data_IF_338568968646
#
_entry.id   IF_338568968646
#
_cell.length_a   1.000
_cell.length_b   1.000
_cell.length_c   1.000
_cell.angle_alpha   90.00
_cell.angle_beta   90.00
_cell.angle_gamma   90.00
#
_symmetry.space_group_name_H-M   'P 1'
#
loop_
_entity.id
_entity.type
_entity.pdbx_description
1 polymer ?
#
# COMPACT_ATOMS: atom_id res chain seq x y z
N UNK A 1 3.19 3.79 -3.44
CA UNK A 1 4.46 4.22 -4.02
C UNK A 1 5.68 3.85 -3.10
N UNK A 2 6.54 3.56 -3.86
CA UNK A 2 7.95 3.04 -2.96
C UNK A 2 8.96 3.38 -3.92
N UNK A 3 9.63 4.30 -2.98
CA UNK A 3 10.67 4.81 -4.12
C UNK A 3 12.30 4.70 -2.92
N UNK A 4 13.29 4.12 -3.52
CA UNK A 4 14.53 4.32 -2.99
C UNK A 4 15.32 5.61 -3.30
N UNK A 5 15.87 6.23 -2.38
CA UNK A 5 16.50 7.58 -3.02
C UNK A 5 18.21 7.38 -2.16
N UNK A 6 19.02 7.79 -2.79
CA UNK A 6 20.19 7.95 -2.22
C UNK A 6 20.05 9.33 -1.20
N UNK A 7 20.86 9.82 0.07
CA UNK A 7 20.75 10.44 0.61
C UNK A 7 21.75 11.69 0.01
N UNK A 8 22.39 11.33 -0.64
CA UNK A 8 23.43 12.35 -1.30
C UNK A 8 23.10 13.01 -2.15
N UNK A 9 21.90 12.66 -2.94
CA UNK A 9 21.10 13.34 -4.09
C UNK A 9 19.91 14.28 -3.15
N UNK A 10 19.49 13.51 -2.01
CA UNK A 10 18.64 14.65 -1.76
C UNK A 10 19.16 15.86 -0.92
N UNK A 11 20.50 15.46 -0.37
CA UNK A 11 21.60 16.38 0.26
C UNK A 11 21.72 17.81 -0.98
N UNK A 12 21.85 17.15 -1.84
CA UNK A 12 22.53 17.82 -3.22
C UNK A 12 21.47 19.00 -3.53
N UNK A 13 20.10 18.46 -3.79
CA UNK A 13 19.16 18.99 -3.93
C UNK A 13 18.85 20.20 -3.25
N UNK A 14 19.12 19.68 -1.76
CA UNK A 14 18.54 20.81 -0.75
C UNK A 14 19.80 21.80 -0.49
N UNK A 15 20.76 21.99 -0.75
CA UNK A 15 21.92 22.77 -0.76
C UNK A 15 22.10 24.15 -0.85
N UNK A 16 20.98 24.98 -1.72
CA UNK A 16 20.90 25.55 -2.37
C UNK A 16 19.26 26.74 -2.74
N UNK A 17 18.42 26.15 -1.03
CA UNK A 17 17.25 26.66 -0.99
C UNK A 17 16.49 25.72 -2.47
N UNK A 18 16.42 24.84 -2.91
CA UNK A 18 15.84 24.00 -4.26
C UNK A 18 13.72 23.92 -4.00
N UNK A 19 13.38 23.62 -4.22
CA UNK A 19 11.89 23.55 -4.18
C UNK A 19 11.57 22.90 -5.43
N UNK A 20 10.73 21.76 -5.41
CA UNK A 20 9.69 21.03 -6.31
C UNK A 20 8.94 22.36 -7.31
N UNK A 21 8.46 21.83 -8.44
CA UNK A 21 7.58 22.20 -8.71
C UNK A 21 6.20 22.29 -8.19
N UNK A 22 5.52 23.29 -8.13
CA UNK A 22 3.87 23.77 -7.49
C UNK A 22 2.96 23.16 -8.36
N UNK A 23 1.89 22.17 -8.16
CA UNK A 23 1.04 21.70 -8.76
C UNK A 23 -0.12 22.34 -8.34
N UNK A 24 -1.18 22.60 -9.21
CA UNK A 24 -2.25 23.58 -8.83
C UNK A 24 -3.75 22.74 -8.82
N UNK A 25 -4.19 22.14 -7.71
CA UNK A 25 -5.17 21.76 -7.51
C UNK A 25 -6.33 22.60 -7.02
N UNK A 26 -7.65 22.74 -7.74
CA UNK A 26 -8.77 23.23 -7.73
C UNK A 26 -9.74 22.30 -6.53
N UNK A 27 -10.01 23.16 -5.73
CA UNK A 27 -10.61 22.38 -4.51
C UNK A 27 -11.85 23.04 -3.77
N UNK A 28 -12.72 22.43 -3.10
CA UNK A 28 -13.79 23.06 -2.44
C UNK A 28 -13.29 22.91 -1.28
N UNK A 29 -13.12 24.13 -0.54
CA UNK A 29 -11.86 24.50 0.51
C UNK A 29 -12.65 24.97 1.79
N UNK A 30 -13.47 24.43 2.74
CA UNK A 30 -14.20 24.89 3.62
C UNK A 30 -13.42 25.66 4.65
N UNK A 31 -14.72 27.08 4.66
CA UNK A 31 -13.77 28.43 5.29
C UNK A 31 -14.93 28.63 6.10
N UNK A 32 -13.99 29.68 6.89
CA UNK A 32 -15.10 30.74 7.45
C UNK A 32 -15.53 31.75 7.11
N UNK A 33 -16.68 32.85 6.75
CA UNK A 33 -17.34 33.58 6.89
C UNK A 33 -16.88 34.75 7.30
N UNK A 34 -16.95 35.77 7.12
CA UNK A 34 -16.83 37.77 8.01
C UNK A 34 -17.68 37.40 9.39
N UNK A 35 -18.98 36.60 9.31
CA UNK A 35 -19.58 36.86 10.47
C UNK A 35 -19.01 35.41 11.48
N UNK A 36 -18.26 34.97 11.21
CA UNK A 36 -17.65 33.64 11.69
C UNK A 36 -18.72 31.88 11.27
N UNK A 37 -19.12 31.53 10.33
CA UNK A 37 -20.14 31.01 10.10
C UNK A 37 -18.97 29.94 9.36
N UNK A 38 -18.96 28.39 9.68
CA UNK A 38 -18.49 27.32 8.77
C UNK A 38 -19.08 27.21 7.55
N UNK A 39 -19.05 27.28 5.93
CA UNK A 39 -19.20 27.48 4.78
C UNK A 39 -18.55 26.27 4.12
N UNK A 40 -19.27 25.32 3.83
CA UNK A 40 -19.02 24.36 2.89
C UNK A 40 -19.72 24.63 1.25
N UNK A 41 -18.39 25.33 0.38
CA UNK A 41 -18.50 26.31 -0.80
C UNK A 41 -19.52 25.24 -2.17
N UNK A 42 -20.77 25.28 -2.40
CA UNK A 42 -21.17 24.79 -3.78
C UNK A 42 -20.59 25.00 -4.91
N UNK A 43 -19.15 25.30 -4.84
CA UNK A 43 -18.31 25.64 -6.35
C UNK A 43 -17.23 25.25 -5.66
N UNK A 44 -15.94 25.01 -6.33
CA UNK A 44 -14.68 25.25 -5.94
C UNK A 44 -14.40 26.98 -5.76
N UNK A 45 -13.90 27.00 -4.46
CA UNK A 45 -13.17 28.43 -3.99
C UNK A 45 -12.09 28.65 -3.81
N UNK A 46 -11.27 28.11 -3.94
CA UNK A 46 -9.46 28.03 -3.50
C UNK A 46 -8.52 27.14 -4.74
N UNK A 47 -7.42 27.17 -4.77
CA UNK A 47 -6.09 26.40 -4.84
C UNK A 47 -5.75 25.77 -4.11
N UNK A 48 -5.57 24.61 -3.59
CA UNK A 48 -4.21 23.61 -2.99
C UNK A 48 -2.98 24.21 -3.88
N UNK A 49 -2.45 23.80 -3.72
CA UNK A 49 -0.96 23.69 -4.40
C UNK A 49 -0.02 22.65 -3.65
N UNK A 50 0.11 21.58 -4.38
CA UNK A 50 1.10 20.57 -4.20
C UNK A 50 2.37 19.99 -4.96
N UNK A 51 3.41 19.27 -4.07
CA UNK A 51 4.77 19.43 -4.55
C UNK A 51 5.08 17.81 -5.00
N UNK A 52 4.86 17.47 -5.90
CA UNK A 52 5.64 15.98 -5.79
C UNK A 52 6.61 15.27 -5.97
N UNK A 53 6.75 14.20 -4.90
CA UNK A 53 8.18 13.56 -4.59
C UNK A 53 9.06 13.14 -5.70
N UNK A 54 8.23 12.40 -7.09
CA UNK A 54 8.83 11.91 -8.34
C UNK A 54 8.74 13.18 -9.35
N UNK A 55 8.96 14.31 -9.22
CA UNK A 55 9.49 15.60 -9.79
C UNK A 55 10.96 15.60 -9.83
N UNK A 56 11.34 14.75 -8.89
CA UNK A 56 12.51 14.88 -8.72
C UNK A 56 13.56 13.78 -9.02
N UNK A 57 12.66 13.13 -9.52
CA UNK A 57 13.63 11.81 -10.36
C UNK A 57 14.42 12.11 -11.55
N UNK A 58 13.57 13.03 -12.52
CA UNK A 58 14.38 13.53 -13.37
C UNK A 58 15.94 14.29 -13.44
N UNK A 59 15.72 14.46 -12.17
CA UNK A 59 17.04 15.42 -11.64
C UNK A 59 18.23 14.48 -11.09
N UNK A 60 18.59 13.34 -11.08
CA UNK A 60 18.59 11.79 -10.35
C UNK A 60 20.04 12.04 -12.10
N UNK A 61 21.07 11.72 -11.50
CA UNK A 61 22.35 11.32 -12.56
C UNK A 61 22.04 10.25 -13.27
N UNK A 62 21.03 9.15 -12.23
CA UNK A 62 21.36 8.09 -12.52
C UNK A 62 19.42 7.55 -11.69
N UNK A 63 18.42 6.57 -13.11
CA UNK A 63 17.40 6.24 -12.11
C UNK A 63 17.30 5.01 -12.63
N UNK A 64 16.75 3.78 -11.83
CA UNK A 64 16.44 2.87 -11.88
C UNK A 64 15.07 2.43 -11.76
N UNK A 65 14.40 1.74 -12.36
CA UNK A 65 12.70 0.94 -12.32
C UNK A 65 12.99 -0.43 -12.02
N UNK A 66 12.48 -0.65 -10.84
CA UNK A 66 12.09 -2.12 -10.62
C UNK A 66 10.57 -2.40 -10.66
N UNK A 67 10.08 -3.23 -11.54
CA UNK A 67 8.64 -3.80 -11.82
C UNK A 67 8.86 -4.87 -10.67
N UNK A 68 7.47 -5.12 -9.89
CA UNK A 68 7.06 -5.85 -8.49
C UNK A 68 5.70 -6.52 -8.98
N UNK A 69 5.58 -7.19 -8.33
CA UNK A 69 4.50 -8.17 -8.79
C UNK A 69 3.52 -7.72 -7.70
N UNK A 70 2.09 -6.95 -8.46
CA UNK A 70 1.05 -6.21 -7.70
C UNK A 70 0.48 -7.15 -6.35
N UNK A 71 -0.09 -8.50 -6.72
CA UNK A 71 -0.14 -9.19 -5.68
C UNK A 71 0.73 -9.66 -4.44
N UNK A 72 1.91 -9.20 -4.89
CA UNK A 72 3.10 -9.63 -3.61
C UNK A 72 3.44 -8.26 -2.92
N UNK A 73 3.54 -6.81 -3.47
CA UNK A 73 3.76 -5.83 -2.91
C UNK A 73 2.91 -4.69 -3.36
N UNK A 74 1.93 -4.32 -3.60
CA UNK A 74 0.78 -3.40 -3.95
C UNK A 74 -0.88 -3.84 -3.74
N UNK A 75 -1.25 -3.42 -2.43
CA UNK A 75 -2.92 -3.46 -1.65
C UNK A 75 -3.65 -2.32 -1.58
N UNK A 76 -3.43 -1.19 -2.36
CA UNK A 76 -3.78 0.51 -1.82
C UNK A 76 -5.35 0.29 -1.05
N UNK A 77 -4.83 1.15 -0.28
CA UNK A 77 -6.86 1.19 0.46
C UNK A 77 -7.18 3.22 0.06
N UNK A 78 -7.52 3.16 -1.15
CA UNK A 78 -8.02 4.85 -1.49
C UNK A 78 -9.68 5.25 -1.48
N UNK A 79 -10.30 4.15 -1.72
CA UNK A 79 -11.76 4.36 -1.54
C UNK A 79 -12.82 3.28 -0.32
N UNK A 80 -13.47 3.87 0.23
CA UNK A 80 -14.08 3.66 1.19
C UNK A 80 -15.16 2.30 0.87
N UNK A 81 -15.35 2.06 -0.54
CA UNK A 81 -15.20 0.02 -0.64
C UNK A 81 -15.03 0.08 -2.13
N UNK A 82 -15.32 -1.20 -2.49
CA UNK A 82 -14.74 -1.58 -3.88
C UNK A 82 -13.76 -1.80 -4.24
N UNK A 83 -12.72 -1.57 -5.71
CA UNK A 83 -11.82 -1.48 -6.26
C UNK A 83 -10.79 -0.43 -5.39
N UNK A 84 -9.57 -0.56 -4.63
CA UNK A 84 -8.78 -0.23 -3.88
C UNK A 84 -9.37 0.03 -2.27
N UNK A 85 -9.94 -0.55 -1.77
CA UNK A 85 -10.65 -0.39 -0.87
C UNK A 85 -10.37 -1.64 0.63
N UNK A 86 -10.86 -1.53 1.69
CA UNK A 86 -10.15 -2.03 3.04
C UNK A 86 -10.81 -3.92 2.99
N UNK A 87 -11.52 -4.00 2.14
CA UNK A 87 -12.11 -5.10 1.57
C UNK A 87 -10.94 -5.79 1.11
N UNK A 88 -11.01 -5.20 -0.39
CA UNK A 88 -9.99 -5.60 -1.76
C UNK A 88 -8.69 -5.97 -1.08
N UNK A 89 -8.12 -4.68 -0.11
CA UNK A 89 -6.77 -5.02 0.35
C UNK A 89 -6.65 -6.39 1.19
N UNK A 90 -7.79 -6.74 1.82
CA UNK A 90 -8.38 -7.86 3.42
C UNK A 90 -7.75 -8.91 2.05
N UNK A 91 -8.68 -8.97 1.53
CA UNK A 91 -8.57 -10.32 0.30
C UNK A 91 -7.44 -10.47 -0.12
N UNK A 92 -6.71 -9.31 -0.98
CA UNK A 92 -5.09 -9.80 -1.61
C UNK A 92 -4.40 -10.16 -0.69
N UNK A 93 -4.11 -9.84 0.60
CA UNK A 93 -3.49 -9.89 1.60
C UNK A 93 -3.77 -11.43 2.08
N UNK A 94 -4.84 -12.05 2.38
CA UNK A 94 -5.32 -13.39 2.52
C UNK A 94 -4.91 -14.27 1.14
N UNK A 95 -4.75 -13.62 0.17
CA UNK A 95 -4.41 -14.57 -0.90
C UNK A 95 -3.23 -14.69 -1.12
N UNK A 96 -2.17 -13.69 -0.83
CA UNK A 96 -0.57 -13.83 -0.46
C UNK A 96 -0.12 -14.18 0.43
N UNK A 97 -0.99 -14.78 1.33
CA UNK A 97 -0.71 -15.72 2.83
C UNK A 97 -0.81 -16.88 2.47
N UNK A 98 -1.90 -17.10 1.85
CA UNK A 98 -1.98 -18.80 1.64
C UNK A 98 -1.16 -18.97 0.17
N UNK A 99 -0.61 -18.02 -0.71
CA UNK A 99 0.16 -18.50 -2.02
C UNK A 99 1.60 -18.39 -1.03
N UNK A 100 1.82 -18.06 -0.27
CA UNK A 100 3.18 -18.53 0.38
C UNK A 100 2.88 -19.67 1.12
N UNK A 101 2.27 -20.06 2.09
CA UNK A 101 1.85 -21.21 2.56
C UNK A 101 1.80 -22.52 1.75
N UNK A 102 0.71 -22.42 0.70
CA UNK A 102 0.83 -23.39 -0.80
C UNK A 102 2.68 -23.43 -1.28
N UNK A 103 2.94 -21.70 -0.85
CA UNK A 103 4.69 -22.65 -1.75
C UNK A 103 5.55 -23.10 -1.00
N UNK A 104 5.28 -23.23 0.40
CA UNK A 104 5.70 -23.89 0.81
C UNK A 104 5.50 -25.98 1.45
N UNK A 105 4.43 -26.04 0.65
CA UNK A 105 3.54 -27.31 0.45
C UNK A 105 2.40 -27.41 1.86
N UNK A 106 1.89 -25.86 2.27
CA UNK A 106 0.72 -26.50 3.04
C UNK A 106 -0.07 -25.87 2.43
N UNK A 107 -1.07 -26.79 2.64
CA UNK A 107 -3.21 -27.02 2.25
C UNK A 107 -3.60 -26.22 2.63
N UNK A 108 -4.33 -25.36 1.51
CA UNK A 108 -5.17 -24.05 1.74
C UNK A 108 -6.11 -24.39 1.27
N UNK A 109 -7.17 -24.41 2.22
CA UNK A 109 -8.88 -24.46 2.30
C UNK A 109 -9.41 -23.45 0.82
N UNK A 110 -9.85 -24.09 -0.43
CA UNK A 110 -10.35 -23.25 -1.39
C UNK A 110 -11.52 -23.47 -1.16
N UNK A 111 -12.53 -22.46 -1.76
CA UNK A 111 -13.99 -22.28 -2.65
C UNK A 111 -13.75 -22.76 -3.92
N UNK A 112 -15.24 -23.35 -4.76
CA UNK A 112 -15.30 -23.86 -5.92
C UNK A 112 -14.81 -22.57 -6.72
N UNK A 113 -14.55 -21.39 -6.38
CA UNK A 113 -14.54 -20.16 -7.60
C UNK A 113 -12.80 -19.95 -7.48
N UNK A 114 -12.21 -20.85 -6.38
CA UNK A 114 -10.51 -20.63 -6.20
C UNK A 114 -10.39 -19.98 -5.46
N UNK A 115 -11.20 -19.10 -4.80
CA UNK A 115 -10.67 -18.12 -3.55
C UNK A 115 -10.55 -18.97 -2.63
N UNK A 116 -9.38 -18.02 -1.49
CA UNK A 116 -9.04 -19.08 -0.34
C UNK A 116 -10.60 -18.95 0.96
N UNK A 117 -10.76 -20.49 1.15
CA UNK A 117 -12.18 -20.33 2.06
C UNK A 117 -11.52 -20.21 3.40
N UNK A 118 -10.97 -18.98 4.18
CA UNK A 118 -10.19 -19.15 5.16
C UNK A 118 -9.18 -17.73 5.49
N UNK A 119 -9.84 -17.46 6.55
CA UNK A 119 -9.05 -16.19 7.06
C UNK A 119 -7.28 -16.27 7.08
N UNK A 120 -6.71 -15.91 6.98
CA UNK A 120 -5.09 -16.28 6.83
C UNK A 120 -4.51 -14.86 7.23
N UNK A 121 -3.40 -14.58 7.85
CA UNK A 121 -2.86 -13.68 8.66
C UNK A 121 -1.37 -14.10 9.03
N UNK A 122 -0.34 -13.64 8.40
CA UNK A 122 1.17 -13.96 8.47
C UNK A 122 2.21 -12.70 9.11
N UNK A 123 2.09 -12.93 10.66
CA UNK A 123 2.60 -11.61 11.31
C UNK A 123 3.76 -11.07 10.59
N UNK A 124 5.12 -10.20 10.24
CA UNK A 124 6.36 -10.22 10.02
C UNK A 124 6.95 -10.32 10.83
N UNK A 125 6.78 -10.82 12.12
CA UNK A 125 7.59 -11.73 12.86
C UNK A 125 7.80 -13.48 12.48
N UNK A 126 6.97 -14.04 11.69
CA UNK A 126 6.97 -14.87 11.86
C UNK A 126 7.36 -15.35 10.24
N UNK A 127 6.83 -13.83 9.69
CA UNK A 127 7.73 -14.17 8.09
C UNK A 127 7.76 -13.00 7.46
N UNK A 128 9.29 -12.66 6.90
CA UNK A 128 9.32 -11.40 5.85
C UNK A 128 9.04 -11.54 4.14
N UNK A 129 9.47 -12.47 4.09
CA UNK A 129 8.84 -13.26 2.93
C UNK A 129 8.47 -14.74 2.65
N UNK A 130 7.94 -15.57 1.41
CA UNK A 130 7.85 -16.87 1.25
C UNK A 130 8.63 -17.57 1.72
N UNK A 131 9.66 -17.48 1.33
CA UNK A 131 10.67 -18.43 1.54
C UNK A 131 10.92 -19.18 3.64
N UNK A 132 10.56 -17.80 4.03
CA UNK A 132 10.86 -18.18 5.33
C UNK A 132 9.74 -18.81 6.16
N UNK A 133 8.63 -19.66 5.63
CA UNK A 133 7.75 -19.97 5.61
C UNK A 133 8.17 -21.70 5.69
N UNK A 134 9.27 -22.04 4.92
CA UNK A 134 9.96 -23.84 5.16
C UNK A 134 9.85 -23.62 6.42
N UNK A 135 11.30 -23.01 7.27
CA UNK A 135 11.75 -22.71 8.66
C UNK A 135 10.96 -23.41 9.38
N UNK A 136 9.24 -22.84 9.26
CA UNK A 136 8.77 -22.82 10.14
C UNK A 136 6.97 -23.35 9.87
N UNK A 137 7.35 -24.63 9.01
CA UNK A 137 6.41 -25.32 9.16
C UNK A 137 5.61 -26.23 10.15
N UNK A 138 6.66 -26.67 10.62
CA UNK A 138 6.16 -27.19 12.42
C UNK A 138 5.24 -26.66 13.46
N UNK A 139 5.19 -25.31 13.11
CA UNK A 139 5.00 -24.02 13.54
C UNK A 139 3.28 -23.75 12.94
N UNK A 140 2.87 -24.00 11.88
CA UNK A 140 1.76 -23.97 11.18
C UNK A 140 0.93 -25.01 11.40
N UNK A 141 -0.34 -24.80 11.81
CA UNK A 141 -1.74 -25.70 12.04
C UNK A 141 -2.61 -26.20 10.84
N UNK A 142 -2.98 -27.33 10.96
CA UNK A 142 -3.85 -27.86 9.82
C UNK A 142 -4.92 -26.66 9.93
N UNK A 143 -5.20 -26.16 8.54
CA UNK A 143 -5.90 -24.85 8.04
C UNK A 143 -7.19 -26.32 7.17
N UNK A 144 -8.56 -25.27 7.83
CA UNK A 144 -9.76 -25.83 7.61
C UNK A 144 -10.55 -24.87 7.15
N UNK A 145 -11.59 -25.43 5.75
CA UNK A 145 -12.68 -24.26 5.73
C UNK A 145 -13.03 -23.27 6.93
N UNK A 146 -13.42 -22.49 6.87
CA UNK A 146 -13.57 -21.14 7.53
C UNK A 146 -12.83 -20.68 8.49
N UNK A 147 -11.64 -21.38 8.87
CA UNK A 147 -10.88 -21.13 10.03
C UNK A 147 -10.38 -19.62 9.89
N UNK A 148 -10.34 -19.15 11.05
CA UNK A 148 -9.58 -17.89 11.38
C UNK A 148 -7.89 -18.24 11.63
N UNK A 149 -6.99 -17.76 10.87
CA UNK A 149 -5.35 -18.46 11.25
C UNK A 149 -4.55 -16.97 11.12
N UNK A 150 -3.92 -17.31 12.13
CA UNK A 150 -2.84 -16.09 12.60
C UNK A 150 -1.29 -17.00 13.29
N UNK A 151 -0.52 -16.34 12.11
CA UNK A 151 0.74 -16.77 12.70
C UNK A 151 1.47 -15.35 12.82
N UNK A 152 2.37 -16.01 14.15
CA UNK A 152 2.74 -14.75 14.93
C UNK A 152 4.34 -14.88 15.43
#
# INVERSE_FOLDING_TARGET
AIHIINVSFVEKLNAKGFTLPLHRAIKKILHIDQQGKPIEPAEPNGIKLESFVFDALPLASKSIILQTLRSEEFAPVKNATGIDSAETAKEMMVERAANWLEYAGVAVPRKDDGSVDCLIEIAPSFALKKDDIKAKLNQIPTIKPKDNVYLT
#
